data_IF_419767397679
#
_entry.id   IF_419767397679
#
_cell.length_a   1.000
_cell.length_b   1.000
_cell.length_c   1.000
_cell.angle_alpha   90.00
_cell.angle_beta   90.00
_cell.angle_gamma   90.00
#
_symmetry.space_group_name_H-M   'P 1'
#
loop_
_entity.id
_entity.type
_entity.pdbx_description
1 polymer ?
#
# COMPACT_ATOMS: atom_id res chain seq x y z
N UNK A 1 15.03 44.81 -33.79
CA UNK A 1 15.28 43.52 -34.63
C UNK A 1 15.83 42.56 -33.19
N UNK A 2 15.05 41.51 -32.58
CA UNK A 2 15.39 40.81 -31.64
C UNK A 2 16.32 39.73 -31.25
N UNK A 3 17.00 39.63 -30.43
CA UNK A 3 17.31 38.02 -30.25
C UNK A 3 17.42 37.62 -28.86
N UNK A 4 16.41 36.15 -28.37
CA UNK A 4 16.10 35.75 -27.78
C UNK A 4 17.11 35.04 -26.74
N UNK A 5 17.07 35.58 -25.22
CA UNK A 5 17.59 34.29 -24.28
C UNK A 5 16.46 34.08 -23.88
N UNK A 6 17.25 32.36 -24.43
CA UNK A 6 16.68 31.11 -23.86
C UNK A 6 16.16 30.84 -22.55
N UNK A 7 14.99 30.08 -22.51
CA UNK A 7 14.79 30.17 -20.98
C UNK A 7 15.76 28.67 -20.66
N UNK A 8 16.32 29.33 -19.33
CA UNK A 8 17.04 28.57 -18.41
C UNK A 8 16.32 27.76 -17.86
N UNK A 9 16.20 25.82 -19.01
CA UNK A 9 14.98 24.87 -18.32
C UNK A 9 15.88 24.74 -17.08
N UNK A 10 15.53 25.30 -15.76
CA UNK A 10 15.93 24.30 -14.09
C UNK A 10 15.20 23.32 -14.13
N UNK A 11 16.06 22.22 -14.81
CA UNK A 11 15.75 21.49 -14.07
C UNK A 11 15.17 21.15 -12.64
N UNK A 12 13.83 21.24 -12.55
CA UNK A 12 13.37 21.41 -11.58
C UNK A 12 13.77 19.51 -11.02
N UNK A 13 15.23 19.14 -10.40
CA UNK A 13 15.33 18.20 -9.74
C UNK A 13 13.99 17.99 -8.19
N UNK A 14 13.07 17.37 -8.48
CA UNK A 14 11.81 17.83 -7.32
C UNK A 14 12.58 16.44 -6.92
N UNK A 15 13.33 16.64 -5.99
CA UNK A 15 13.63 15.54 -5.24
C UNK A 15 12.26 14.91 -4.19
N UNK A 16 12.12 13.92 -5.11
CA UNK A 16 11.27 13.31 -3.70
C UNK A 16 11.41 12.60 -2.42
N UNK A 17 12.44 13.08 -1.80
CA UNK A 17 12.87 12.49 -0.59
C UNK A 17 12.05 12.87 0.16
N UNK A 18 10.70 13.34 0.27
CA UNK A 18 9.74 13.26 1.27
C UNK A 18 9.50 11.50 1.55
N UNK A 19 9.86 11.26 2.82
CA UNK A 19 9.26 9.87 3.14
C UNK A 19 7.35 10.20 3.15
N UNK A 20 7.16 8.70 2.42
CA UNK A 20 6.27 8.81 2.01
C UNK A 20 4.97 9.19 3.02
N UNK A 21 4.64 9.86 3.02
CA UNK A 21 3.37 10.39 3.90
C UNK A 21 2.64 8.56 4.37
N UNK A 22 2.05 8.70 5.93
CA UNK A 22 1.64 7.51 6.39
C UNK A 22 0.19 7.35 5.81
N UNK A 23 -0.50 8.37 5.35
CA UNK A 23 -1.33 8.16 4.58
C UNK A 23 -1.38 7.48 2.78
N UNK A 24 0.00 7.80 2.58
CA UNK A 24 0.47 7.50 1.40
C UNK A 24 1.08 5.95 1.00
N UNK A 25 1.75 5.52 2.28
CA UNK A 25 2.21 4.49 2.25
C UNK A 25 0.96 3.44 2.52
N UNK A 26 0.13 4.10 3.77
CA UNK A 26 -1.62 2.98 3.51
C UNK A 26 -2.13 2.49 2.52
N UNK A 27 -2.24 3.77 1.64
CA UNK A 27 -3.34 3.16 0.58
C UNK A 27 -2.23 2.46 -0.62
N UNK A 28 -0.82 2.87 -0.31
CA UNK A 28 -0.27 1.87 -1.51
C UNK A 28 -0.12 0.02 -0.99
N UNK A 29 0.00 0.19 0.32
CA UNK A 29 -0.58 -1.29 0.63
C UNK A 29 -1.65 -1.80 0.06
N UNK A 30 -2.84 -0.81 0.65
CA UNK A 30 -3.89 -1.22 -0.02
C UNK A 30 -3.98 -1.57 -1.33
N UNK A 31 -3.20 -0.76 -2.27
CA UNK A 31 -3.96 -0.96 -3.52
C UNK A 31 -3.36 -1.91 -3.56
N UNK A 32 -1.63 -2.87 -3.85
CA UNK A 32 -1.48 -3.71 -3.93
C UNK A 32 -2.05 -5.02 -3.07
N UNK A 33 -2.47 -4.82 -1.79
CA UNK A 33 -3.33 -5.92 -1.72
C UNK A 33 -4.08 -6.35 -2.49
N UNK A 34 -5.31 -5.25 -2.80
CA UNK A 34 -6.53 -5.46 -4.12
C UNK A 34 -5.72 -5.95 -5.29
N UNK A 35 -5.03 -5.21 -5.76
CA UNK A 35 -4.30 -6.14 -7.11
C UNK A 35 -3.85 -7.49 -6.84
N UNK A 36 -3.16 -8.06 -5.61
CA UNK A 36 -2.97 -8.88 -5.42
C UNK A 36 -4.54 -10.19 -5.46
N UNK A 37 -5.17 -9.86 -4.53
CA UNK A 37 -6.61 -10.45 -4.29
C UNK A 37 -7.18 -10.59 -6.04
N UNK A 38 -7.23 -9.50 -6.74
CA UNK A 38 -8.09 -9.72 -7.90
C UNK A 38 -6.78 -11.06 -8.68
N UNK A 39 -5.55 -10.95 -8.43
CA UNK A 39 -4.90 -11.95 -9.22
C UNK A 39 -5.04 -13.49 -8.68
N UNK A 40 -5.27 -13.41 -7.60
CA UNK A 40 -5.55 -14.94 -6.88
C UNK A 40 -7.13 -15.36 -7.18
N UNK A 41 -8.36 -14.64 -7.88
CA UNK A 41 -9.81 -14.76 -7.78
C UNK A 41 -10.23 -14.78 -5.98
N UNK A 42 -9.79 -14.30 -5.40
CA UNK A 42 -10.13 -13.94 -3.96
C UNK A 42 -10.79 -12.70 -3.71
N UNK A 43 -11.84 -12.46 -3.32
CA UNK A 43 -12.78 -11.15 -3.22
C UNK A 43 -13.00 -10.89 -1.59
N UNK A 44 -13.38 -10.12 -0.77
CA UNK A 44 -13.88 -9.32 0.17
C UNK A 44 -15.13 -9.73 0.70
N UNK A 45 -15.29 -9.95 1.42
CA UNK A 45 -17.29 -10.24 1.80
C UNK A 45 -17.54 -8.05 1.26
N UNK A 46 -19.31 -8.30 1.12
CA UNK A 46 -19.34 -7.08 0.84
C UNK A 46 -19.36 -6.43 2.03
N UNK A 47 -19.54 -6.71 3.50
CA UNK A 47 -19.36 -5.88 4.65
C UNK A 47 -17.89 -5.70 4.72
N UNK A 48 -17.28 -6.11 4.20
CA UNK A 48 -15.82 -5.82 4.46
C UNK A 48 -15.24 -4.52 3.22
N UNK A 49 -14.39 -3.71 3.01
CA UNK A 49 -13.78 -2.97 2.71
C UNK A 49 -12.13 -3.07 2.62
N UNK A 50 -11.49 -3.24 1.43
CA UNK A 50 -9.75 -3.19 1.63
C UNK A 50 -9.09 -2.51 2.45
N UNK A 51 -9.51 -1.32 3.02
CA UNK A 51 -8.58 -0.23 4.16
C UNK A 51 -9.05 -0.90 5.36
N UNK A 52 -10.27 -1.26 5.39
CA UNK A 52 -10.84 -2.13 7.27
C UNK A 52 -10.29 -3.41 7.28
N UNK A 53 -10.34 -4.32 5.84
CA UNK A 53 -9.42 -5.64 5.88
C UNK A 53 -8.16 -5.44 6.12
N UNK A 54 -7.45 -4.51 5.49
CA UNK A 54 -5.45 -3.97 5.79
C UNK A 54 -5.61 -3.89 7.27
N UNK A 55 -6.42 -2.97 7.89
CA UNK A 55 -6.26 -2.31 9.12
C UNK A 55 -6.38 -3.48 9.86
N UNK A 56 -7.23 -4.32 9.87
CA UNK A 56 -7.44 -5.79 10.79
C UNK A 56 -6.38 -6.46 10.94
N UNK A 57 -6.19 -6.74 9.47
CA UNK A 57 -4.82 -7.71 9.58
C UNK A 57 -3.08 -7.31 10.13
N UNK A 58 -3.15 -5.96 9.62
CA UNK A 58 -1.86 -5.08 10.80
C UNK A 58 -1.82 -4.57 11.96
N UNK A 59 -3.47 -3.93 12.50
CA UNK A 59 -3.64 -3.65 13.57
C UNK A 59 -4.02 -2.38 13.85
N UNK A 60 -4.99 -1.98 14.16
CA UNK A 60 -5.13 -0.29 14.01
C UNK A 60 -4.28 0.58 14.96
N UNK A 61 -3.53 -0.38 15.73
CA UNK A 61 -2.55 0.91 16.35
C UNK A 61 -1.54 0.95 15.83
N UNK A 62 -1.14 -0.64 15.07
CA UNK A 62 -0.09 -0.73 14.55
C UNK A 62 -0.09 0.28 13.02
N UNK A 63 -1.22 0.34 12.26
CA UNK A 63 -1.21 1.11 11.21
C UNK A 63 -0.58 2.77 11.53
N UNK A 64 -1.00 3.38 12.30
CA UNK A 64 -0.79 4.77 12.90
C UNK A 64 0.62 4.72 13.15
N UNK A 65 1.95 3.21 13.08
CA UNK A 65 3.43 3.60 13.24
C UNK A 65 4.09 3.87 11.92
N UNK A 66 4.49 5.07 11.46
CA UNK A 66 5.20 5.21 10.40
C UNK A 66 6.37 4.19 10.11
N UNK A 67 6.66 3.90 11.05
CA UNK A 67 8.03 2.71 11.05
C UNK A 67 7.86 1.20 10.47
N UNK A 68 6.55 0.73 11.17
CA UNK A 68 5.97 -0.22 11.02
C UNK A 68 5.07 -0.22 9.67
N UNK A 69 4.57 0.75 9.42
CA UNK A 69 3.81 0.83 7.98
C UNK A 69 4.68 0.56 6.76
N UNK A 70 6.09 1.66 6.71
CA UNK A 70 7.14 1.42 6.28
C UNK A 70 7.48 -0.27 6.12
N UNK A 71 8.09 -0.94 6.52
CA UNK A 71 8.67 -2.01 7.05
C UNK A 71 7.64 -3.33 6.15
N UNK A 72 5.95 -3.26 6.68
CA UNK A 72 5.02 -3.52 5.83
C UNK A 72 5.04 -3.31 4.04
N UNK A 73 4.99 -1.93 4.00
CA UNK A 73 5.04 -1.63 2.94
C UNK A 73 6.30 -2.18 1.65
N UNK A 74 7.63 -2.17 2.36
CA UNK A 74 8.70 -2.45 1.48
C UNK A 74 8.96 -3.85 1.61
N UNK A 75 8.72 -4.36 2.79
CA UNK A 75 8.36 -6.06 2.53
C UNK A 75 7.16 -6.78 1.69
N UNK A 76 6.28 -5.87 1.71
CA UNK A 76 5.22 -6.30 0.73
C UNK A 76 5.42 -6.05 -1.20
N UNK A 77 6.04 -4.99 -1.38
CA UNK A 77 6.72 -4.51 -2.49
C UNK A 77 7.84 -5.69 -3.04
N UNK A 78 8.50 -5.99 -1.88
CA UNK A 78 9.52 -7.03 -2.34
C UNK A 78 9.43 -8.78 -2.39
N UNK A 79 8.34 -9.18 -1.41
CA UNK A 79 7.76 -10.57 -1.70
C UNK A 79 6.81 -10.48 -2.17
N UNK A 80 5.75 -9.72 -2.03
CA UNK A 80 4.39 -9.53 -2.84
C UNK A 80 3.43 -10.95 -1.96
N UNK A 81 3.30 -11.74 -2.59
CA UNK A 81 2.50 -12.92 -2.11
C UNK A 81 3.26 -13.73 -1.03
N UNK A 82 4.14 -13.94 -1.32
CA UNK A 82 5.54 -14.38 -0.37
C UNK A 82 5.75 -13.55 1.37
N UNK A 83 4.87 -12.29 1.38
CA UNK A 83 5.08 -11.55 2.82
C UNK A 83 4.55 -11.91 3.31
N UNK A 84 4.76 -11.72 4.76
CA UNK A 84 4.03 -12.58 6.46
C UNK A 84 2.41 -11.79 5.75
N UNK A 85 2.38 -10.34 6.05
CA UNK A 85 1.46 -9.53 5.82
C UNK A 85 0.51 -9.85 5.03
N UNK A 86 0.63 -10.47 3.34
CA UNK A 86 -0.60 -11.08 2.79
C UNK A 86 -0.61 -12.40 3.10
N UNK A 87 0.37 -13.30 3.89
CA UNK A 87 -0.28 -14.64 4.77
C UNK A 87 -0.93 -14.14 5.29
N UNK A 88 -1.10 -13.97 5.75
CA UNK A 88 -2.07 -13.44 7.41
C UNK A 88 -3.21 -13.24 6.60
N UNK A 89 -3.09 -12.15 6.02
CA UNK A 89 -4.51 -11.52 4.99
C UNK A 89 -5.23 -12.83 4.81
N UNK A 90 -4.26 -13.96 4.30
CA UNK A 90 -5.14 -15.17 3.81
C UNK A 90 -6.10 -15.95 4.39
N UNK A 91 -5.02 -16.36 5.73
CA UNK A 91 -5.97 -16.75 6.71
C UNK A 91 -7.30 -16.13 7.31
N UNK A 92 -6.92 -14.70 7.20
CA UNK A 92 -8.13 -13.98 8.30
C UNK A 92 -9.51 -14.00 7.24
N UNK A 93 -8.64 -14.08 5.63
CA UNK A 93 -9.96 -14.16 4.74
C UNK A 93 -10.44 -15.61 4.82
N UNK A 94 -9.95 -16.40 5.38
CA UNK A 94 -10.33 -17.68 4.81
C UNK A 94 -11.54 -18.12 6.20
N UNK A 95 -10.99 -17.50 7.49
CA UNK A 95 -11.53 -17.57 8.76
C UNK A 95 -12.85 -16.41 8.55
N UNK A 96 -13.14 -15.69 7.67
CA UNK A 96 -14.43 -14.96 8.08
C UNK A 96 -15.11 -15.50 6.71
N UNK A 97 -14.44 -15.93 5.83
CA UNK A 97 -15.27 -17.25 4.70
C UNK A 97 -15.97 -18.23 5.50
N UNK A 98 -15.38 -19.07 6.43
CA UNK A 98 -15.98 -19.65 7.31
C UNK A 98 -16.59 -19.81 8.25
N UNK A 99 -16.88 -18.28 8.91
CA UNK A 99 -17.44 -18.03 9.53
C UNK A 99 -18.73 -17.34 9.26
N UNK A 100 -19.16 -17.39 8.18
CA UNK A 100 -20.60 -16.81 7.54
C UNK A 100 -21.24 -18.00 7.14
#
# INVERSE_FOLDING_TARGET
>A
MPEPLHPIVSITSTAQSAPPDIGGLFSGVCEHYREWMLIFGRQLPSQWSIPNFVRTVLGNESVQSPSFLKTVFYDFAIHGPGSWFFDEGIKLLDLINVSQ
#
